data_IF_343603150618
#
_entry.id   IF_343603150618
#
_cell.length_a   1.000
_cell.length_b   1.000
_cell.length_c   1.000
_cell.angle_alpha   90.00
_cell.angle_beta   90.00
_cell.angle_gamma   90.00
#
_symmetry.space_group_name_H-M   'P 1'
#
loop_
_entity.id
_entity.type
_entity.pdbx_description
1 polymer ?
#
# COMPACT_ATOMS: atom_id res chain seq x y z
N UNK A 1 -5.81 4.42 -6.27
CA UNK A 1 -4.41 5.25 -6.83
C UNK A 1 -3.65 4.69 -7.61
N UNK A 2 -2.95 3.47 -7.06
CA UNK A 2 -2.35 2.70 -8.28
C UNK A 2 -3.06 1.98 -9.47
N UNK A 3 -4.08 1.60 -9.60
CA UNK A 3 -5.08 0.99 -10.56
C UNK A 3 -5.05 2.22 -11.39
N UNK A 4 -5.93 3.49 -10.86
CA UNK A 4 -6.33 4.75 -12.07
C UNK A 4 -4.98 4.97 -13.04
N UNK A 5 -3.91 5.19 -11.93
CA UNK A 5 -2.89 5.57 -12.65
C UNK A 5 -2.23 4.50 -13.89
N UNK A 6 -2.22 3.24 -13.66
CA UNK A 6 -1.79 2.04 -14.40
C UNK A 6 -2.85 2.39 -15.81
N UNK A 7 -4.23 2.65 -15.64
CA UNK A 7 -5.36 2.55 -16.30
C UNK A 7 -5.23 3.74 -16.89
N UNK A 8 -4.83 5.27 -16.58
CA UNK A 8 -5.16 6.39 -17.37
C UNK A 8 -4.19 6.17 -18.09
N UNK A 9 -4.50 6.91 -19.39
CA UNK A 9 -3.04 6.65 -20.41
C UNK A 9 -2.50 8.22 -20.23
N UNK A 10 -2.74 9.05 -19.60
CA UNK A 10 -1.76 10.19 -19.48
C UNK A 10 -2.36 10.68 -17.75
N UNK A 11 -1.07 10.20 -16.81
CA UNK A 11 -1.12 10.37 -15.61
C UNK A 11 -1.54 12.06 -14.90
N UNK A 12 -1.27 12.71 -16.15
CA UNK A 12 -1.27 14.00 -15.34
C UNK A 12 -2.72 14.48 -15.65
N UNK A 13 -3.43 14.19 -16.54
CA UNK A 13 -4.95 14.12 -16.03
C UNK A 13 -5.25 13.83 -14.48
N UNK A 14 -4.84 13.21 -13.51
CA UNK A 14 -5.16 12.67 -12.27
C UNK A 14 -4.74 13.69 -11.24
N UNK A 15 -4.04 14.92 -11.80
CA UNK A 15 -3.64 15.88 -10.37
C UNK A 15 -4.72 16.19 -9.63
N UNK A 16 -6.27 16.24 -10.08
CA UNK A 16 -6.96 16.86 -9.53
C UNK A 16 -7.36 15.48 -8.60
N UNK A 17 -7.26 14.36 -8.88
CA UNK A 17 -8.35 13.39 -8.23
C UNK A 17 -7.02 12.92 -7.04
N UNK A 18 -5.83 12.86 -7.21
CA UNK A 18 -4.71 12.65 -6.13
C UNK A 18 -4.19 13.45 -5.79
N UNK A 19 -3.48 12.55 -3.92
CA UNK A 19 -3.16 13.68 -3.03
C UNK A 19 -1.81 14.60 -3.54
N UNK A 20 -1.54 15.66 -3.07
CA UNK A 20 -0.41 16.63 -3.32
C UNK A 20 0.86 15.62 -3.09
N UNK A 21 1.87 15.74 -3.54
CA UNK A 21 3.30 14.28 -2.98
C UNK A 21 4.27 15.50 -3.12
N UNK A 22 4.08 16.76 -3.17
CA UNK A 22 5.37 17.87 -2.92
C UNK A 22 6.32 17.82 -1.43
N UNK A 23 5.38 17.24 -0.78
CA UNK A 23 6.03 17.20 1.25
C UNK A 23 5.84 15.31 1.26
N UNK A 24 5.71 14.90 0.07
CA UNK A 24 5.98 12.97 0.25
C UNK A 24 7.19 12.90 -0.29
N UNK A 25 8.14 11.88 1.31
CA UNK A 25 9.58 11.25 1.34
C UNK A 25 9.21 10.02 0.43
N UNK A 26 8.42 9.73 0.66
CA UNK A 26 7.72 8.31 0.28
C UNK A 26 6.37 7.64 0.24
N UNK A 27 6.25 6.99 -1.15
CA UNK A 27 4.74 6.77 -1.29
C UNK A 27 4.37 4.97 -1.85
N UNK A 28 3.53 5.01 -0.72
CA UNK A 28 3.34 3.09 -0.98
C UNK A 28 2.16 3.10 -1.44
N UNK A 29 2.34 2.02 -2.64
CA UNK A 29 1.14 1.91 -3.59
C UNK A 29 1.10 0.26 -3.28
N UNK A 30 -0.28 -0.47 -3.52
CA UNK A 30 -0.71 -1.63 -3.43
C UNK A 30 -0.46 -1.60 -5.03
N UNK A 31 -0.29 -2.71 -5.73
CA UNK A 31 -0.23 -3.03 -6.99
C UNK A 31 -1.19 -4.03 -7.10
N UNK A 32 -2.05 -3.81 -8.32
CA UNK A 32 -2.79 -5.32 -8.93
C UNK A 32 -2.99 -5.19 -10.19
N UNK A 33 -3.06 -6.67 -10.92
CA UNK A 33 -2.92 -6.92 -12.14
C UNK A 33 -4.23 -6.76 -12.70
N UNK A 34 -5.37 -5.90 -12.24
CA UNK A 34 -6.53 -5.77 -13.24
C UNK A 34 -6.61 -4.77 -14.25
N UNK A 35 -6.67 -5.47 -15.29
CA UNK A 35 -6.87 -3.88 -16.62
C UNK A 35 -8.42 -3.88 -17.15
N UNK A 36 -9.26 -4.48 -16.43
CA UNK A 36 -10.83 -3.80 -17.31
C UNK A 36 -11.09 -3.03 -16.44
N UNK A 37 -11.52 -2.14 -16.32
CA UNK A 37 -11.71 -0.66 -15.84
C UNK A 37 -13.13 -0.76 -15.57
N UNK A 38 -13.99 -1.55 -16.37
CA UNK A 38 -15.47 -1.98 -16.51
C UNK A 38 -15.78 -3.37 -15.47
N UNK A 39 -14.57 -4.10 -14.67
CA UNK A 39 -14.69 -4.57 -14.00
C UNK A 39 -14.55 -4.38 -11.85
N UNK A 40 -15.59 -4.34 -11.58
CA UNK A 40 -15.41 -4.28 -10.07
C UNK A 40 -15.35 -5.70 -9.52
N UNK A 41 -14.32 -5.11 -8.76
CA UNK A 41 -12.96 -6.35 -7.84
C UNK A 41 -12.07 -6.95 -8.74
N UNK A 42 -12.12 -7.25 -9.94
CA UNK A 42 -11.37 -7.37 -10.84
C UNK A 42 -9.35 -7.37 -10.19
N UNK A 43 -8.69 -8.40 -11.22
CA UNK A 43 -7.39 -8.91 -11.07
C UNK A 43 -7.53 -9.72 -9.84
N UNK A 44 -6.32 -10.61 -10.01
CA UNK A 44 -5.93 -11.89 -9.17
C UNK A 44 -5.38 -11.95 -8.01
N UNK A 45 -4.16 -10.90 -8.44
CA UNK A 45 -3.04 -10.28 -7.36
C UNK A 45 -2.75 -8.93 -7.04
N UNK A 46 -1.90 -9.12 -5.63
CA UNK A 46 -1.47 -7.79 -5.12
C UNK A 46 0.19 -7.40 -4.81
N UNK A 47 0.88 -6.92 -5.18
CA UNK A 47 2.24 -6.49 -4.66
C UNK A 47 2.51 -5.23 -4.14
N UNK A 48 3.43 -5.01 -3.78
CA UNK A 48 3.87 -3.29 -3.31
C UNK A 48 4.74 -3.26 -3.89
N UNK A 49 4.54 -1.23 -4.07
CA UNK A 49 5.43 -0.76 -4.30
C UNK A 49 5.39 0.53 -3.58
N UNK A 50 6.82 0.53 -3.55
CA UNK A 50 7.11 1.57 -2.58
C UNK A 50 8.29 2.65 -3.22
N UNK A 51 7.86 4.03 -3.72
CA UNK A 51 8.29 4.99 -3.67
C UNK A 51 9.22 5.89 -3.27
N UNK A 52 10.56 5.81 -3.26
CA UNK A 52 11.10 6.89 -2.23
C UNK A 52 11.60 8.05 -3.49
N UNK A 53 10.51 9.30 -3.05
CA UNK A 53 10.59 10.46 -4.21
C UNK A 53 11.98 11.34 -3.92
N UNK A 54 12.70 11.39 -2.72
CA UNK A 54 13.56 11.48 -3.05
C UNK A 54 15.24 10.94 -3.32
N UNK A 55 15.03 9.35 -3.39
CA UNK A 55 16.11 9.58 -3.76
C UNK A 55 15.60 8.76 -5.36
N UNK A 56 14.58 8.93 -5.53
CA UNK A 56 13.84 8.83 -7.31
C UNK A 56 13.86 7.53 -7.68
N UNK A 57 13.73 6.57 -6.62
CA UNK A 57 13.77 4.82 -6.88
C UNK A 57 12.33 4.96 -6.46
N UNK A 58 12.14 3.34 -7.29
CA UNK A 58 10.63 2.51 -6.74
C UNK A 58 10.93 1.34 -6.58
N UNK A 59 10.83 0.52 -5.22
CA UNK A 59 11.25 -0.80 -4.59
C UNK A 59 9.57 -2.01 -4.68
N UNK A 60 10.01 -2.52 -6.11
CA UNK A 60 8.63 -2.89 -6.03
C UNK A 60 8.63 -4.59 -5.28
N UNK A 61 8.38 -5.27 -4.34
CA UNK A 61 7.88 -6.04 -3.79
C UNK A 61 7.26 -7.40 -4.16
N UNK A 62 7.19 -8.70 -4.30
CA UNK A 62 5.80 -9.33 -4.99
C UNK A 62 6.43 -10.47 -4.08
N UNK A 63 5.17 -11.22 -3.32
CA UNK A 63 5.26 -12.33 -2.92
C UNK A 63 5.32 -13.61 -3.71
N UNK A 64 4.93 -13.61 -4.96
CA UNK A 64 4.44 -14.09 -6.21
C UNK A 64 6.10 -13.93 -7.37
N UNK A 65 6.18 -14.77 -7.16
CA UNK A 65 7.74 -14.31 -8.47
C UNK A 65 7.40 -14.25 -9.60
N UNK A 66 8.08 -13.11 -10.23
CA UNK A 66 7.48 -12.25 -11.62
C UNK A 66 6.19 -12.50 -11.79
N UNK A 67 4.91 -11.81 -10.81
CA UNK A 67 3.85 -11.33 -10.83
C UNK A 67 3.43 -10.29 -11.24
N UNK A 68 3.60 -9.34 -10.76
CA UNK A 68 2.95 -8.26 -11.00
C UNK A 68 4.04 -6.75 -11.52
N UNK A 69 5.31 -7.76 -12.16
CA UNK A 69 6.27 -6.84 -12.40
C UNK A 69 6.09 -5.80 -13.41
N UNK A 70 5.28 -5.92 -14.58
CA UNK A 70 4.96 -5.34 -15.60
C UNK A 70 3.89 -4.20 -15.04
N UNK A 71 3.15 -4.36 -14.21
CA UNK A 71 2.06 -3.53 -13.55
C UNK A 71 2.87 -2.36 -12.58
N UNK A 72 3.89 -3.19 -12.06
CA UNK A 72 4.49 -2.00 -11.40
C UNK A 72 5.35 -0.97 -11.75
N UNK A 73 6.48 -1.67 -12.59
CA UNK A 73 7.48 -1.10 -13.58
C UNK A 73 6.15 0.24 -14.20
N UNK A 74 5.36 -0.04 -15.26
CA UNK A 74 3.92 0.90 -15.58
C UNK A 74 3.80 2.07 -14.63
N UNK A 75 3.24 1.64 -13.78
CA UNK A 75 2.92 2.32 -12.46
C UNK A 75 4.00 3.57 -11.98
N UNK A 76 5.18 2.95 -12.25
CA UNK A 76 6.72 3.73 -11.45
C UNK A 76 6.87 4.53 -12.95
N UNK A 77 6.73 3.96 -13.99
CA UNK A 77 6.97 5.35 -15.23
C UNK A 77 5.82 6.54 -14.99
N UNK A 78 4.96 6.10 -15.16
CA UNK A 78 3.45 7.10 -15.07
C UNK A 78 3.42 8.22 -13.98
N UNK A 79 4.12 7.52 -12.93
CA UNK A 79 4.20 8.29 -11.75
C UNK A 79 5.51 9.49 -11.56
N UNK A 80 6.44 8.65 -12.04
CA UNK A 80 7.49 9.78 -12.84
C UNK A 80 6.78 11.26 -13.83
N UNK A 81 6.15 10.71 -14.79
CA UNK A 81 5.53 11.41 -15.38
C UNK A 81 4.27 12.78 -14.64
N UNK A 82 3.64 12.01 -13.75
CA UNK A 82 2.88 12.54 -12.61
C UNK A 82 4.02 14.13 -11.70
N UNK A 83 4.84 13.18 -11.86
CA UNK A 83 6.18 14.31 -10.48
C UNK A 83 6.54 15.03 -11.73
N UNK A 84 6.74 15.20 -12.48
CA UNK A 84 7.57 15.62 -13.72
C UNK A 84 9.24 15.02 -13.49
N UNK A 85 9.56 14.03 -13.11
CA UNK A 85 10.68 13.91 -12.56
C UNK A 85 10.86 12.07 -12.84
N UNK A 86 11.85 11.61 -13.57
CA UNK A 86 12.55 9.79 -14.30
C UNK A 86 12.64 9.44 -12.56
N UNK A 87 12.02 8.18 -12.12
CA UNK A 87 11.72 7.82 -11.52
C UNK A 87 12.45 5.79 -11.96
N UNK A 88 13.67 5.52 -11.11
CA UNK A 88 13.84 4.11 -11.22
C UNK A 88 12.99 3.09 -10.93
N UNK A 89 12.72 1.83 -11.66
CA UNK A 89 12.24 0.79 -10.97
C UNK A 89 13.40 -0.54 -10.74
N UNK A 90 13.02 -0.97 -8.96
CA UNK A 90 13.84 -1.78 -9.05
C UNK A 90 12.81 -2.77 -8.21
N UNK A 91 12.75 -3.86 -9.24
CA UNK A 91 12.16 -5.53 -8.60
C UNK A 91 12.96 -6.28 -7.93
N UNK A 92 12.84 -6.40 -6.65
CA UNK A 92 13.42 -6.92 -5.14
C UNK A 92 12.90 -8.35 -5.49
N UNK A 93 13.99 -9.42 -6.03
CA UNK A 93 13.87 -10.51 -5.91
C UNK A 93 14.11 -11.04 -4.62
N UNK A 94 14.74 -11.03 -3.62
CA UNK A 94 14.71 -11.25 -2.16
C UNK A 94 13.58 -10.80 -1.66
N UNK A 95 12.23 -10.53 -1.94
CA UNK A 95 11.14 -10.59 -1.20
C UNK A 95 10.42 -11.65 -1.08
N UNK A 96 9.64 -11.66 0.18
CA UNK A 96 9.38 -12.77 0.72
C UNK A 96 8.14 -13.58 0.55
N UNK A 97 8.24 -15.00 -0.66
CA UNK A 97 7.73 -15.65 -1.17
C UNK A 97 6.48 -16.49 -0.36
N UNK A 98 5.28 -16.46 -0.93
CA UNK A 98 4.30 -16.79 -0.03
C UNK A 98 3.93 -18.22 -0.79
N UNK A 99 3.50 -19.09 0.01
CA UNK A 99 2.95 -20.76 -0.14
C UNK A 99 1.89 -20.63 -0.71
N UNK A 100 1.00 -20.14 -0.48
CA UNK A 100 0.09 -19.94 -1.10
C UNK A 100 -0.44 -19.03 -1.69
N UNK A 101 -1.88 -19.42 -2.71
CA UNK A 101 -1.91 -17.97 -3.81
C UNK A 101 -3.46 -17.31 -3.48
N UNK A 102 -3.47 -17.15 -2.11
CA UNK A 102 -4.48 -16.02 -1.76
C UNK A 102 -4.03 -14.96 -0.44
N UNK A 103 -2.50 -15.28 -0.34
CA UNK A 103 -2.06 -13.97 0.84
C UNK A 103 -1.65 -13.25 0.68
N UNK A 104 -1.33 -12.95 -0.74
CA UNK A 104 -0.76 -11.71 -1.66
C UNK A 104 -0.73 -10.28 -0.49
N UNK A 105 -2.08 -10.00 -0.25
CA UNK A 105 -3.13 -8.81 0.00
C UNK A 105 -2.25 -9.19 1.47
N UNK A 106 -2.03 -10.03 2.26
CA UNK A 106 -1.27 -10.16 3.52
C UNK A 106 0.01 -9.74 3.37
N UNK A 107 0.44 -10.22 2.65
CA UNK A 107 2.46 -9.91 2.42
C UNK A 107 2.03 -8.50 2.18
N UNK A 108 1.50 -7.89 1.53
CA UNK A 108 1.39 -6.36 1.21
C UNK A 108 1.32 -5.39 2.36
N UNK A 109 0.21 -5.81 2.72
CA UNK A 109 0.34 -4.79 4.59
C UNK A 109 1.23 -5.21 5.70
N UNK A 110 1.71 -6.69 5.60
CA UNK A 110 2.84 -6.93 6.37
C UNK A 110 4.48 -6.65 5.99
N UNK A 111 4.56 -6.38 4.35
CA UNK A 111 5.81 -5.68 4.36
C UNK A 111 5.58 -4.03 4.46
N UNK A 112 4.82 -3.66 4.14
CA UNK A 112 4.18 -2.27 4.10
C UNK A 112 4.62 -2.06 5.23
N UNK A 113 3.95 -2.77 7.01
CA UNK A 113 4.31 -2.28 8.20
C UNK A 113 5.64 -2.43 8.54
N UNK A 114 6.42 -3.60 7.75
CA UNK A 114 7.82 -3.47 8.47
C UNK A 114 9.32 -2.73 7.87
N UNK A 115 8.54 -2.16 6.40
CA UNK A 115 9.01 -1.17 5.73
C UNK A 115 8.68 -0.02 6.44
N UNK A 116 7.40 0.54 6.84
CA UNK A 116 7.61 1.69 7.70
C UNK A 116 8.21 2.02 8.95
N UNK A 117 7.56 0.85 9.73
CA UNK A 117 7.94 0.71 10.89
C UNK A 117 9.53 0.74 11.99
N UNK A 118 10.30 -0.20 10.65
CA UNK A 118 11.43 -1.08 11.28
C UNK A 118 12.27 -0.36 10.46
N UNK A 119 12.24 0.31 9.59
CA UNK A 119 13.03 0.78 8.77
C UNK A 119 13.48 2.48 8.16
N UNK A 120 11.82 2.84 7.59
CA UNK A 120 11.68 4.13 7.38
C UNK A 120 11.63 5.15 8.80
N UNK A 121 11.16 5.06 9.47
CA UNK A 121 10.55 5.82 10.62
C UNK A 121 11.99 5.30 11.96
N UNK A 122 12.88 4.26 11.97
CA UNK A 122 13.82 3.83 13.23
C UNK A 122 15.01 4.59 12.31
N UNK A 123 15.47 4.96 10.94
CA UNK A 123 16.61 5.76 9.87
C UNK A 123 16.63 7.27 10.89
N UNK A 124 17.87 7.62 11.36
CA UNK A 124 18.12 8.79 10.56
C UNK A 124 18.41 9.66 10.02
N UNK A 125 18.40 11.02 9.65
CA UNK A 125 18.14 12.07 8.27
C UNK A 125 19.86 11.19 7.54
N UNK A 126 20.72 10.75 7.78
CA UNK A 126 21.89 10.59 6.89
C UNK A 126 22.10 9.28 7.39
N UNK A 127 21.49 8.51 7.37
CA UNK A 127 21.50 6.80 7.26
C UNK A 127 21.23 6.06 6.14
N UNK A 128 21.84 5.33 5.50
CA UNK A 128 21.63 4.60 4.33
C UNK A 128 20.60 3.16 5.48
N UNK A 129 19.49 3.35 4.46
CA UNK A 129 18.56 2.39 4.97
C UNK A 129 18.06 0.67 3.74
N UNK A 130 18.91 -0.15 4.38
CA UNK A 130 18.33 -1.38 3.62
C UNK A 130 16.75 -1.80 3.40
N UNK A 131 16.29 -1.27 2.00
CA UNK A 131 15.30 -1.30 1.70
C UNK A 131 14.96 -3.27 0.89
N UNK A 132 15.97 -4.31 1.30
CA UNK A 132 15.90 -5.61 1.01
C UNK A 132 15.34 -6.24 2.36
N UNK A 133 14.00 -7.01 2.36
CA UNK A 133 13.84 -7.80 3.11
C UNK A 133 14.20 -9.66 2.70
N UNK A 134 15.81 -9.82 2.20
CA UNK A 134 15.69 -11.16 2.15
C UNK A 134 15.90 -11.39 3.48
N UNK A 135 15.34 -12.96 3.68
CA UNK A 135 15.51 -13.61 5.45
C UNK A 135 14.10 -13.50 5.84
N UNK A 136 13.49 -12.10 5.67
CA UNK A 136 12.15 -12.29 6.51
C UNK A 136 11.47 -13.21 5.93
N UNK A 137 10.68 -13.74 7.04
CA UNK A 137 9.44 -14.66 6.62
C UNK A 137 7.93 -13.68 7.44
N UNK A 138 7.20 -14.23 6.72
CA UNK A 138 5.99 -13.43 6.73
C UNK A 138 4.58 -15.33 7.19
N UNK A 139 4.67 -14.74 8.80
CA UNK A 139 3.12 -15.99 9.12
C UNK A 139 2.22 -15.19 8.41
N UNK A 140 1.71 -15.25 7.63
CA UNK A 140 0.16 -15.02 6.68
C UNK A 140 -0.82 -15.23 7.83
N UNK A 141 -1.04 -16.78 8.59
CA UNK A 141 -2.16 -17.01 9.49
C UNK A 141 -2.12 -15.91 10.35
N UNK A 142 -0.89 -16.23 11.44
CA UNK A 142 -0.87 -15.24 12.69
C UNK A 142 -1.50 -13.71 12.08
N UNK A 143 -0.77 -13.13 10.95
CA UNK A 143 -0.95 -11.88 10.12
C UNK A 143 -2.32 -11.53 9.85
N UNK A 144 -3.27 -12.62 9.04
CA UNK A 144 -4.62 -12.42 9.31
C UNK A 144 -5.69 -12.41 10.68
N UNK A 145 -5.18 -13.01 11.91
CA UNK A 145 -5.60 -12.90 12.97
C UNK A 145 -5.16 -12.10 13.53
N UNK A 146 -3.92 -10.93 13.56
CA UNK A 146 -4.06 -9.58 13.98
C UNK A 146 -4.50 -8.81 13.27
N UNK A 147 -4.83 -9.06 11.80
CA UNK A 147 -5.65 -7.57 11.01
C UNK A 147 -7.56 -8.09 11.39
N UNK A 148 -7.73 -9.44 11.46
CA UNK A 148 -9.06 -9.30 12.41
C UNK A 148 -9.72 -8.88 13.41
N UNK A 149 -8.56 -9.25 14.30
CA UNK A 149 -8.50 -8.45 15.76
C UNK A 149 -8.60 -6.89 15.73
N UNK A 150 -7.80 -6.47 15.35
CA UNK A 150 -7.59 -5.16 14.99
C UNK A 150 -8.97 -4.14 13.97
N UNK A 151 -9.35 -4.76 13.04
CA UNK A 151 -11.00 -4.68 12.61
C UNK A 151 -11.90 -4.61 13.48
N UNK A 152 -12.05 -5.59 14.24
CA UNK A 152 -12.96 -5.78 15.48
C UNK A 152 -13.01 -5.31 16.46
N UNK A 153 -11.88 -4.69 16.60
CA UNK A 153 -11.75 -3.52 17.81
C UNK A 153 -12.09 -2.06 17.34
N UNK A 154 -12.04 -2.05 16.25
CA UNK A 154 -12.61 -0.51 15.47
C UNK A 154 -13.77 -0.64 15.62
N UNK A 155 -14.34 -1.84 15.08
CA UNK A 155 -15.85 -2.22 14.96
C UNK A 155 -16.28 -1.70 16.39
N UNK A 156 -16.41 -2.12 17.40
CA UNK A 156 -16.42 -2.11 18.76
C UNK A 156 -16.28 -0.81 19.64
N UNK A 157 -15.58 -0.22 18.84
CA UNK A 157 -15.19 1.18 19.60
C UNK A 157 -16.28 2.04 18.74
N UNK A 158 -16.47 2.15 17.28
CA UNK A 158 -17.13 2.91 16.47
C UNK A 158 -18.68 2.20 17.00
N UNK A 159 -19.33 1.53 17.96
CA UNK A 159 -20.43 0.70 18.23
C UNK A 159 -20.73 1.80 19.47
N UNK A 160 -19.66 1.55 20.69
CA UNK A 160 -19.69 2.49 21.71
C UNK A 160 -19.98 4.09 21.50
N UNK A 161 -19.24 4.53 20.67
CA UNK A 161 -19.66 5.69 20.06
C UNK A 161 -20.84 6.62 19.57
N UNK A 162 -21.39 5.60 18.85
CA UNK A 162 -22.73 5.16 18.71
C UNK A 162 -23.57 5.65 19.41
N UNK A 163 -23.44 4.41 20.36
CA UNK A 163 -24.36 4.46 21.65
C UNK A 163 -24.09 5.03 22.46
N UNK A 164 -23.50 6.26 22.72
CA UNK A 164 -23.15 7.65 23.70
C UNK A 164 -23.93 8.69 22.90
N UNK A 165 -23.37 8.71 21.58
CA UNK A 165 -24.43 9.90 20.36
C UNK A 165 -25.92 9.74 20.95
N UNK A 166 -26.54 8.56 20.98
CA UNK A 166 -27.99 8.14 21.20
C UNK A 166 -28.68 8.28 22.59
N UNK A 167 -27.33 8.02 23.27
CA UNK A 167 -27.91 8.68 24.77
C UNK A 167 -27.80 10.43 25.27
N UNK A 168 -26.78 10.74 24.67
CA UNK A 168 -27.02 12.43 24.63
C UNK A 168 -28.22 12.93 23.80
N UNK A 169 -28.21 12.97 22.47
CA UNK A 169 -29.48 13.29 22.17
C UNK A 169 -30.93 12.98 22.63
N UNK A 170 -31.41 11.74 23.27
CA UNK A 170 -32.20 10.91 24.22
C UNK A 170 -32.78 12.04 25.41
N UNK A 171 -30.70 12.49 26.48
CA UNK A 171 -31.21 13.56 27.38
C UNK A 171 -31.30 14.71 26.62
N UNK A 172 -30.83 15.13 25.60
CA UNK A 172 -31.33 16.84 25.19
C UNK A 172 -32.73 16.78 24.75
N UNK A 173 -33.40 16.13 24.71
CA UNK A 173 -35.12 16.24 23.55
C UNK A 173 -36.01 16.14 25.12
N UNK A 174 -35.48 16.41 26.73
CA UNK A 174 -36.50 16.78 27.56
C UNK A 174 -36.15 17.66 27.91
N UNK A 175 -35.88 18.75 27.97
CA UNK A 175 -36.28 20.11 28.41
C UNK A 175 -36.86 21.20 27.66
#
# INVERSE_FOLDING_TARGET
>A
MSFMILQTPDPRTLREALPDFSRATHVFLPINDCRNVSQAEGGTHWSLLLISVVDRIAFHYDSLYQGNVWEADTVTRKFGYLLNMPIRFLHLNDSPQQDGGSDCGVYVCMNMRHLLMKRLLMASAHEKVSMSLGGRKVDANASRKEMAKIIEGFRKEGERRRSYVTLDQLSCTVQ
#
